data_IF_713378714482
#
_entry.id   IF_713378714482
#
_cell.length_a   1.000
_cell.length_b   1.000
_cell.length_c   1.000
_cell.angle_alpha   90.00
_cell.angle_beta   90.00
_cell.angle_gamma   90.00
#
_symmetry.space_group_name_H-M   'P 1'
#
loop_
_entity.id
_entity.type
_entity.pdbx_description
1 polymer ?
#
# COMPACT_ATOMS: atom_id res chain seq x y z
N UNK A 1 -33.01 -32.08 -9.87
CA UNK A 1 -32.10 -31.00 -10.87
C UNK A 1 -31.09 -30.25 -9.49
N UNK A 2 -30.58 -30.92 -9.27
CA UNK A 2 -29.25 -30.32 -8.45
C UNK A 2 -27.88 -30.56 -8.97
N UNK A 3 -27.63 -28.98 -10.12
CA UNK A 3 -26.72 -28.39 -10.56
C UNK A 3 -26.02 -27.14 -10.65
N UNK A 4 -26.82 -26.27 -9.73
CA UNK A 4 -26.65 -25.30 -9.18
C UNK A 4 -25.81 -24.97 -8.01
N UNK A 5 -25.73 -25.75 -7.34
CA UNK A 5 -25.06 -25.28 -5.58
C UNK A 5 -23.34 -25.84 -5.78
N UNK A 6 -22.88 -26.52 -6.75
CA UNK A 6 -21.67 -26.68 -6.67
C UNK A 6 -20.90 -26.13 -7.69
N UNK A 7 -21.23 -25.48 -8.36
CA UNK A 7 -20.73 -24.07 -9.12
C UNK A 7 -20.01 -22.76 -8.35
N UNK A 8 -21.22 -22.35 -7.31
CA UNK A 8 -20.43 -21.06 -5.94
C UNK A 8 -19.45 -21.63 -5.34
N UNK A 9 -19.16 -23.08 -4.58
CA UNK A 9 -18.34 -23.75 -4.03
C UNK A 9 -16.77 -23.09 -4.83
N UNK A 10 -16.69 -23.81 -6.13
CA UNK A 10 -15.45 -23.58 -6.64
C UNK A 10 -14.91 -23.24 -7.69
N UNK A 11 -16.01 -21.95 -8.26
CA UNK A 11 -15.40 -20.37 -8.45
C UNK A 11 -14.17 -19.68 -7.25
N UNK A 12 -14.51 -19.61 -6.25
CA UNK A 12 -13.61 -18.88 -5.32
C UNK A 12 -12.31 -19.65 -5.28
N UNK A 13 -11.86 -20.81 -5.37
CA UNK A 13 -11.07 -21.86 -5.35
C UNK A 13 -10.23 -21.77 -6.78
N UNK A 14 -10.94 -22.21 -7.51
CA UNK A 14 -10.34 -21.72 -9.14
C UNK A 14 -9.89 -20.17 -8.93
N UNK A 15 -10.51 -19.35 -8.86
CA UNK A 15 -9.87 -17.74 -8.95
C UNK A 15 -8.80 -17.85 -8.05
N UNK A 16 -8.74 -18.24 -6.65
CA UNK A 16 -7.31 -18.29 -6.19
C UNK A 16 -6.34 -18.99 -6.86
N UNK A 17 -6.29 -20.34 -7.38
CA UNK A 17 -5.55 -20.98 -8.02
C UNK A 17 -4.94 -20.29 -9.35
N UNK A 18 -6.13 -19.79 -10.21
CA UNK A 18 -5.45 -18.69 -11.64
C UNK A 18 -4.85 -17.52 -11.03
N UNK A 19 -5.35 -17.08 -10.00
CA UNK A 19 -4.42 -15.85 -9.50
C UNK A 19 -3.21 -16.06 -8.84
N UNK A 20 -2.75 -17.25 -7.93
CA UNK A 20 -1.54 -17.56 -7.81
C UNK A 20 -0.67 -18.37 -9.05
N UNK A 21 -1.64 -18.68 -10.22
CA UNK A 21 -0.18 -19.12 -10.98
C UNK A 21 0.01 -17.68 -12.13
N UNK A 22 -1.11 -17.02 -12.32
CA UNK A 22 -0.67 -15.25 -12.58
C UNK A 22 0.47 -14.57 -11.93
N UNK A 23 0.53 -14.63 -10.64
CA UNK A 23 1.37 -14.20 -9.37
C UNK A 23 2.75 -14.84 -10.05
N UNK A 24 2.67 -15.82 -9.95
CA UNK A 24 4.01 -16.79 -10.17
C UNK A 24 4.54 -16.54 -11.63
N UNK A 25 3.79 -15.64 -12.35
CA UNK A 25 4.14 -15.66 -13.91
C UNK A 25 5.14 -13.75 -13.50
N UNK A 26 4.04 -13.38 -12.70
CA UNK A 26 4.84 -12.10 -12.86
C UNK A 26 6.64 -11.88 -12.72
N UNK A 27 7.36 -10.85 -12.89
CA UNK A 27 8.67 -10.96 -12.62
C UNK A 27 8.79 -10.31 -11.45
N UNK A 28 9.40 -10.82 -10.52
CA UNK A 28 9.44 -10.80 -8.77
C UNK A 28 10.45 -9.61 -8.75
N UNK A 29 10.58 -8.48 -8.11
CA UNK A 29 11.63 -7.47 -8.22
C UNK A 29 12.77 -8.15 -7.45
N UNK A 30 14.04 -8.42 -7.81
CA UNK A 30 15.35 -8.72 -7.20
C UNK A 30 15.56 -7.53 -5.93
N UNK A 31 16.60 -8.08 -5.11
CA UNK A 31 17.18 -7.74 -3.96
C UNK A 31 17.51 -6.48 -3.98
N UNK A 32 18.51 -5.85 -5.16
CA UNK A 32 19.14 -4.98 -5.21
C UNK A 32 17.90 -3.19 -6.38
N UNK A 33 16.84 -4.03 -6.61
CA UNK A 33 15.59 -3.20 -7.69
C UNK A 33 14.71 -3.00 -6.15
N UNK A 34 14.41 -4.21 -5.10
CA UNK A 34 13.69 -3.55 -3.85
C UNK A 34 14.48 -2.66 -2.76
N UNK A 35 15.99 -2.65 -2.73
CA UNK A 35 16.44 -1.67 -1.69
C UNK A 35 16.22 -0.66 -2.53
N UNK A 36 16.30 -0.28 -3.76
CA UNK A 36 16.22 1.11 -4.51
C UNK A 36 15.12 2.00 -4.25
N UNK A 37 13.80 0.66 -4.65
CA UNK A 37 12.67 1.22 -4.40
C UNK A 37 12.42 2.25 -2.70
N UNK A 38 13.16 1.01 -1.98
CA UNK A 38 12.59 1.46 -0.32
C UNK A 38 13.55 2.83 0.04
N UNK A 39 14.70 2.80 -0.49
CA UNK A 39 15.34 3.85 -0.44
C UNK A 39 14.72 4.96 -0.86
N UNK A 40 14.36 4.55 -2.20
CA UNK A 40 13.23 6.42 -2.77
C UNK A 40 12.59 6.41 -2.24
N UNK A 41 11.10 5.48 -1.83
CA UNK A 41 10.27 5.36 -1.43
C UNK A 41 10.67 6.35 0.50
N UNK A 42 11.48 5.66 1.07
CA UNK A 42 12.42 6.00 2.40
C UNK A 42 12.63 7.73 2.81
N UNK A 43 13.48 7.82 2.02
CA UNK A 43 13.60 9.15 1.72
C UNK A 43 12.49 10.50 0.90
N UNK A 44 11.40 9.95 0.34
CA UNK A 44 10.23 10.74 0.03
C UNK A 44 9.75 10.89 1.50
N UNK A 45 9.21 9.54 2.04
CA UNK A 45 8.60 9.64 3.44
C UNK A 45 9.25 10.38 4.35
N UNK A 46 10.56 10.53 4.28
CA UNK A 46 10.64 11.09 5.69
C UNK A 46 10.36 12.71 5.24
N UNK A 47 10.82 13.23 4.09
CA UNK A 47 10.42 14.82 3.49
C UNK A 47 9.28 15.17 3.74
N UNK A 48 8.44 14.54 3.22
CA UNK A 48 6.68 14.55 3.33
C UNK A 48 6.34 14.61 5.13
N UNK A 49 7.03 13.48 5.84
CA UNK A 49 6.83 13.91 7.53
C UNK A 49 7.67 14.97 8.03
N UNK A 50 9.01 15.42 7.58
CA UNK A 50 9.31 16.44 7.86
C UNK A 50 8.62 17.81 7.75
N UNK A 51 8.02 18.05 6.52
CA UNK A 51 7.48 19.05 5.84
C UNK A 51 6.19 19.07 6.86
N UNK A 52 5.10 17.82 7.13
CA UNK A 52 3.85 18.12 7.92
C UNK A 52 3.98 18.43 9.26
N UNK A 53 5.57 17.83 10.13
CA UNK A 53 5.52 18.33 11.74
C UNK A 53 6.06 19.68 11.43
N UNK A 54 6.73 20.36 10.61
CA UNK A 54 7.01 21.45 10.69
C UNK A 54 5.77 22.69 10.58
N UNK A 55 4.98 22.15 9.56
CA UNK A 55 3.49 23.11 9.60
C UNK A 55 3.23 22.80 10.39
N UNK A 56 2.91 21.40 11.59
CA UNK A 56 1.89 21.40 12.29
C UNK A 56 2.72 22.17 13.18
N UNK A 57 3.87 22.70 13.65
CA UNK A 57 4.61 23.32 14.55
C UNK A 57 4.31 24.14 14.56
N UNK A 58 4.20 25.18 13.65
CA UNK A 58 4.07 27.04 13.48
C UNK A 58 2.58 26.59 13.34
N UNK A 59 1.91 26.11 12.82
CA UNK A 59 0.21 26.48 13.40
C UNK A 59 -0.27 26.29 14.95
N UNK A 60 0.34 26.02 15.57
CA UNK A 60 0.04 25.80 16.94
C UNK A 60 -0.15 27.08 18.12
N UNK A 61 1.52 27.79 17.19
CA UNK A 61 1.46 28.87 17.97
C UNK A 61 0.54 30.02 17.48
N UNK A 62 0.32 30.02 16.32
CA UNK A 62 -0.73 30.84 15.39
C UNK A 62 -1.72 30.45 15.88
N UNK A 63 -2.50 29.51 15.83
CA UNK A 63 -3.94 29.58 16.21
C UNK A 63 -3.79 29.86 18.14
N UNK A 64 -3.01 29.94 18.92
CA UNK A 64 -2.88 30.26 20.19
C UNK A 64 -3.07 31.66 19.79
N UNK A 65 -2.12 32.31 19.48
CA UNK A 65 -2.04 33.65 19.77
C UNK A 65 -3.42 34.27 18.72
N UNK A 66 -3.82 34.13 17.83
CA UNK A 66 -5.16 34.43 16.95
C UNK A 66 -6.19 34.29 18.01
N UNK A 67 -6.59 33.04 18.64
CA UNK A 67 -7.34 33.09 19.57
C UNK A 67 -7.29 33.56 21.05
N UNK A 68 -6.51 34.22 21.11
CA UNK A 68 -6.06 35.04 22.53
C UNK A 68 -6.58 36.58 21.89
#
# INVERSE_FOLDING_TARGET
MPAEDKVSKNVPLEFIQEGTAFLNKCTKPDRKEYTKIVRAVGVGFLVMGAIGYIVKLVHIPIRHVIAA
#
